data_IF_166692209846
#
_entry.id   IF_166692209846
#
_cell.length_a   1.000
_cell.length_b   1.000
_cell.length_c   1.000
_cell.angle_alpha   90.00
_cell.angle_beta   90.00
_cell.angle_gamma   90.00
#
_symmetry.space_group_name_H-M   'P 1'
#
loop_
_entity.id
_entity.type
_entity.pdbx_description
1 polymer ?
#
# COMPACT_ATOMS: atom_id res chain seq x y z
N UNK A 1 6.75 3.64 -2.50
CA UNK A 1 7.95 3.20 -2.41
C UNK A 1 8.60 2.11 -1.44
N UNK A 2 9.48 1.64 -1.56
CA UNK A 2 9.94 0.65 -0.61
C UNK A 2 11.96 0.81 -0.58
N UNK A 3 11.63 1.19 0.77
CA UNK A 3 13.64 1.05 1.15
C UNK A 3 14.34 -0.02 1.35
N UNK A 4 15.20 0.21 0.68
CA UNK A 4 16.22 -1.12 0.50
C UNK A 4 17.99 -0.48 1.68
N UNK A 5 18.07 -1.63 1.80
CA UNK A 5 19.41 -1.79 2.71
C UNK A 5 20.44 -0.85 2.70
N UNK A 6 20.74 -0.85 1.50
CA UNK A 6 21.69 0.71 1.12
C UNK A 6 21.17 2.08 1.71
N UNK A 7 20.20 2.36 1.77
CA UNK A 7 19.40 3.63 2.31
C UNK A 7 19.64 4.74 1.49
N UNK A 8 19.76 4.28 -0.19
CA UNK A 8 20.28 5.39 -0.86
C UNK A 8 18.81 5.94 -1.77
N UNK A 9 17.66 5.81 -1.16
CA UNK A 9 16.43 6.07 -1.54
C UNK A 9 16.24 6.18 -3.60
N UNK A 10 16.89 5.04 -3.86
CA UNK A 10 16.93 4.36 -5.13
C UNK A 10 15.24 4.55 -5.28
N UNK A 11 14.38 4.43 -6.28
CA UNK A 11 12.74 4.85 -6.43
C UNK A 11 12.69 3.53 -6.77
N UNK A 12 12.41 2.38 -5.97
CA UNK A 12 12.03 1.43 -5.99
C UNK A 12 10.15 1.36 -6.31
N UNK A 13 9.32 0.85 -6.58
CA UNK A 13 8.42 0.89 -6.38
C UNK A 13 7.71 -0.75 -6.97
N UNK A 14 6.87 -1.11 -5.62
CA UNK A 14 5.83 -1.86 -6.07
C UNK A 14 4.25 -2.31 -6.09
N UNK A 15 3.52 -2.88 -6.87
CA UNK A 15 2.29 -2.85 -7.65
C UNK A 15 1.77 -4.36 -7.41
N UNK A 16 0.84 -4.19 -8.25
CA UNK A 16 0.26 -5.73 -8.79
C UNK A 16 1.00 -6.29 -10.07
N UNK A 17 0.82 -7.32 -10.18
CA UNK A 17 1.35 -8.04 -11.44
C UNK A 17 0.02 -7.89 -12.86
N UNK A 18 -0.92 -7.80 -12.41
CA UNK A 18 -2.20 -8.22 -12.96
C UNK A 18 -2.47 -6.23 -13.53
N UNK A 19 -1.68 -5.39 -12.87
CA UNK A 19 -1.73 -3.64 -13.62
C UNK A 19 -0.86 -3.70 -14.88
N UNK A 20 -0.05 -4.97 -15.13
CA UNK A 20 1.04 -4.68 -16.29
C UNK A 20 0.62 -4.95 -17.85
N UNK A 21 -1.04 -3.66 -18.25
CA UNK A 21 -1.20 -4.04 -19.18
C UNK A 21 -0.72 -3.19 -20.39
N UNK A 22 0.06 -2.48 -19.73
CA UNK A 22 0.84 -1.47 -20.97
C UNK A 22 1.99 -1.44 -20.96
N UNK A 23 3.21 -0.28 -21.59
CA UNK A 23 4.86 -0.01 -21.29
C UNK A 23 5.09 0.69 -20.18
N UNK A 24 5.15 0.27 -18.65
CA UNK A 24 5.59 0.97 -17.76
C UNK A 24 6.89 1.85 -17.91
N UNK A 25 7.17 1.93 -19.49
CA UNK A 25 8.17 3.58 -19.53
C UNK A 25 7.42 4.52 -19.72
N UNK A 26 6.12 4.29 -20.17
CA UNK A 26 5.12 5.39 -20.27
C UNK A 26 4.21 5.81 -18.69
N UNK A 27 4.31 5.12 -17.89
CA UNK A 27 3.79 5.12 -16.60
C UNK A 27 3.78 6.41 -15.97
N UNK A 28 2.96 7.62 -15.40
CA UNK A 28 2.76 8.31 -14.67
C UNK A 28 2.75 8.01 -13.38
N UNK A 29 3.45 8.26 -12.33
CA UNK A 29 3.47 8.10 -10.84
C UNK A 29 3.17 9.30 -9.90
N UNK A 30 2.04 9.50 -9.31
CA UNK A 30 1.23 10.59 -8.96
C UNK A 30 1.81 10.83 -7.32
N UNK A 31 2.39 11.68 -6.89
CA UNK A 31 2.85 11.65 -5.24
C UNK A 31 1.23 12.29 -4.54
N UNK A 32 1.39 12.64 -3.15
CA UNK A 32 0.48 13.14 -2.51
C UNK A 32 -1.11 13.54 -2.86
N UNK A 33 -1.46 13.03 -3.88
CA UNK A 33 -2.80 12.81 -4.41
C UNK A 33 -3.58 12.55 -3.26
N UNK A 34 -4.08 12.98 -2.22
CA UNK A 34 -4.54 13.33 -0.84
C UNK A 34 -5.09 14.30 -0.22
N UNK A 35 -6.36 14.53 0.54
CA UNK A 35 -6.81 15.49 1.00
C UNK A 35 -5.74 15.87 2.53
N UNK A 36 -5.51 17.50 2.62
CA UNK A 36 -5.23 18.05 4.11
C UNK A 36 -6.38 17.86 5.11
N UNK A 37 -7.35 17.30 4.67
CA UNK A 37 -8.62 17.52 5.77
C UNK A 37 -9.25 15.95 5.59
N UNK A 38 -9.89 16.05 6.70
CA UNK A 38 -10.79 14.60 6.55
C UNK A 38 -12.22 14.35 5.94
N UNK A 39 -12.94 15.68 5.84
CA UNK A 39 -13.78 16.04 4.81
C UNK A 39 -13.47 16.33 3.70
N UNK A 40 -12.57 16.05 2.39
CA UNK A 40 -12.21 16.53 1.84
C UNK A 40 -13.40 17.46 0.40
N UNK A 41 -12.81 18.89 0.81
CA UNK A 41 -13.59 19.62 0.05
C UNK A 41 -12.67 20.01 -1.17
N UNK A 42 -11.26 20.10 -1.20
CA UNK A 42 -9.70 20.19 -1.99
C UNK A 42 -8.68 18.62 -2.22
N UNK A 43 -8.84 18.70 -3.24
CA UNK A 43 -7.93 17.47 -3.88
C UNK A 43 -6.72 18.00 -3.56
N UNK A 44 -5.07 16.98 -3.48
CA UNK A 44 -3.98 17.37 -3.53
C UNK A 44 -3.71 17.69 -5.11
N UNK A 45 -2.07 17.89 -5.05
CA UNK A 45 -1.62 18.54 -6.26
C UNK A 45 -1.64 17.45 -7.51
N UNK A 46 -1.92 17.46 -8.73
CA UNK A 46 -2.25 16.86 -9.96
C UNK A 46 -0.64 17.01 -10.66
N UNK A 47 0.12 17.49 -10.51
CA UNK A 47 1.63 17.96 -10.86
C UNK A 47 2.89 17.25 -10.38
N UNK A 48 2.12 16.87 -8.94
CA UNK A 48 3.85 16.15 -8.07
C UNK A 48 3.83 14.63 -8.92
N UNK A 49 4.30 14.86 -9.75
CA UNK A 49 4.71 13.69 -10.72
C UNK A 49 6.26 13.12 -11.27
N UNK A 50 6.17 11.78 -11.62
CA UNK A 50 7.40 11.66 -12.22
C UNK A 50 6.78 10.12 -13.21
N UNK A 51 7.54 10.18 -14.43
CA UNK A 51 7.46 9.50 -15.75
C UNK A 51 8.06 8.66 -15.91
N UNK A 52 7.95 7.67 -15.89
CA UNK A 52 8.48 6.40 -16.48
C UNK A 52 8.98 5.24 -15.48
N UNK A 53 9.38 4.25 -15.95
CA UNK A 53 9.78 3.36 -15.34
C UNK A 53 10.33 1.85 -16.05
N UNK A 54 11.25 1.58 -14.69
CA UNK A 54 11.58 0.02 -15.47
C UNK A 54 10.92 -0.97 -14.59
N UNK A 55 10.43 -2.14 -15.25
CA UNK A 55 9.99 -3.33 -14.97
C UNK A 55 11.50 -4.23 -14.18
N UNK A 56 11.83 -4.37 -12.71
CA UNK A 56 12.74 -5.24 -12.56
C UNK A 56 12.69 -6.75 -12.48
N UNK A 57 11.31 -6.92 -11.70
CA UNK A 57 10.63 -8.58 -11.92
C UNK A 57 9.13 -8.27 -11.76
N UNK A 58 8.67 -9.57 -11.86
CA UNK A 58 7.19 -10.02 -11.52
C UNK A 58 7.16 -11.14 -11.02
N UNK A 59 6.15 -11.68 -11.00
CA UNK A 59 5.56 -13.08 -10.02
C UNK A 59 4.29 -12.82 -10.30
N UNK A 60 3.30 -13.82 -10.99
CA UNK A 60 1.77 -14.45 -11.49
C UNK A 60 1.53 -14.62 -10.15
N UNK A 61 2.73 -15.94 -9.89
CA UNK A 61 2.34 -16.47 -8.20
C UNK A 61 2.02 -15.43 -6.60
N UNK A 62 2.26 -14.20 -6.76
CA UNK A 62 2.04 -13.34 -5.64
C UNK A 62 1.36 -12.54 -6.21
N UNK A 63 1.02 -12.32 -7.83
CA UNK A 63 0.67 -11.11 -8.20
C UNK A 63 1.01 -9.86 -8.18
N UNK A 64 2.52 -10.07 -7.93
CA UNK A 64 3.54 -8.66 -7.61
C UNK A 64 4.52 -8.17 -8.58
N UNK A 65 4.42 -6.96 -9.06
CA UNK A 65 4.97 -6.11 -10.06
C UNK A 65 6.22 -5.40 -9.52
N UNK A 66 7.74 -5.57 -9.55
CA UNK A 66 8.70 -4.62 -8.87
C UNK A 66 9.47 -3.82 -9.95
N UNK A 67 8.92 -2.80 -9.79
CA UNK A 67 9.36 -1.52 -10.46
C UNK A 67 10.74 -0.32 -10.04
N UNK A 68 12.02 0.28 -11.06
CA UNK A 68 12.51 1.28 -10.25
C UNK A 68 11.48 2.61 -11.72
N UNK A 69 11.81 3.97 -10.72
CA UNK A 69 10.91 4.52 -11.18
C UNK A 69 12.27 5.30 -12.12
N UNK A 70 11.95 6.12 -13.46
CA UNK A 70 13.47 6.40 -14.40
C UNK A 70 13.98 7.90 -13.34
N UNK A 71 13.37 8.56 -12.65
CA UNK A 71 14.06 9.50 -11.81
C UNK A 71 13.58 9.32 -10.11
N UNK A 72 14.23 10.06 -9.55
CA UNK A 72 14.14 10.11 -7.69
C UNK A 72 13.22 11.17 -7.61
N UNK A 73 12.06 11.00 -7.07
CA UNK A 73 11.05 11.82 -6.33
C UNK A 73 11.57 13.28 -6.53
N UNK A 74 11.43 14.33 -6.69
CA UNK A 74 12.13 15.57 -6.24
C UNK A 74 11.83 15.91 -4.46
N UNK A 75 12.92 16.51 -3.91
CA UNK A 75 12.62 16.13 -2.46
C UNK A 75 11.62 17.21 -1.90
N UNK A 76 10.80 18.57 -2.76
CA UNK A 76 9.96 18.98 -2.29
C UNK A 76 8.44 18.09 -2.33
N UNK A 77 8.60 16.72 -2.77
CA UNK A 77 7.29 15.94 -2.84
C UNK A 77 7.28 15.29 -1.52
N UNK A 78 8.48 15.51 -0.58
CA UNK A 78 8.59 14.93 0.80
C UNK A 78 8.19 13.06 0.98
N UNK A 79 8.78 12.34 -0.28
CA UNK A 79 8.32 11.25 -0.50
C UNK A 79 8.49 10.21 1.33
N UNK A 80 7.88 9.61 1.35
CA UNK A 80 8.31 8.31 2.38
C UNK A 80 8.48 7.00 1.73
N UNK A 81 10.26 6.42 1.77
CA UNK A 81 10.17 4.99 1.76
C UNK A 81 9.37 4.22 2.33
N UNK A 82 8.98 3.15 2.21
CA UNK A 82 8.38 2.12 3.11
C UNK A 82 8.82 1.39 3.51
N UNK A 83 9.07 0.66 4.68
CA UNK A 83 9.68 -0.08 5.18
C UNK A 83 8.88 -1.41 5.43
N UNK A 84 9.62 -2.77 4.90
CA UNK A 84 8.96 -4.09 4.72
C UNK A 84 9.29 -5.08 5.70
N UNK A 85 8.28 -6.19 5.39
CA UNK A 85 8.90 -7.37 6.38
C UNK A 85 8.88 -8.71 5.78
N UNK A 86 9.66 -9.32 5.88
CA UNK A 86 10.02 -10.69 4.64
C UNK A 86 9.85 -11.61 5.59
N UNK A 87 9.62 -11.63 6.44
CA UNK A 87 9.01 -13.01 7.79
C UNK A 87 8.05 -13.64 7.51
N UNK A 88 7.71 -14.47 7.42
CA UNK A 88 6.14 -15.72 7.50
C UNK A 88 4.83 -15.56 8.24
N UNK A 89 5.58 -14.39 9.41
CA UNK A 89 4.20 -14.41 10.60
C UNK A 89 3.21 -13.36 10.34
N UNK A 90 1.87 -14.40 9.89
CA UNK A 90 0.86 -13.25 9.99
C UNK A 90 0.83 -12.13 10.50
N UNK A 91 0.65 -11.05 10.40
CA UNK A 91 0.24 -9.91 11.02
C UNK A 91 -0.75 -9.84 11.77
N UNK A 92 -1.09 -9.36 13.03
CA UNK A 92 -2.13 -9.83 14.39
C UNK A 92 -3.27 -8.27 13.43
N UNK A 93 -2.54 -7.19 13.04
CA UNK A 93 -3.90 -6.30 12.42
C UNK A 93 -3.17 -5.56 11.56
N UNK A 94 -3.91 -5.16 10.30
CA UNK A 94 -3.67 -4.40 9.27
C UNK A 94 -3.89 -2.77 8.64
N UNK A 95 -3.51 -2.11 8.14
CA UNK A 95 -3.96 -0.78 7.75
C UNK A 95 -3.55 -1.17 5.87
N UNK A 96 -4.27 -0.75 5.13
CA UNK A 96 -4.31 -0.62 4.04
C UNK A 96 -4.19 1.09 3.07
N UNK A 97 -4.03 1.60 2.45
CA UNK A 97 -2.99 2.50 1.96
C UNK A 97 -3.76 2.80 0.50
N UNK A 98 -4.37 3.20 -0.10
CA UNK A 98 -4.82 2.78 -1.58
C UNK A 98 -6.16 4.09 -1.91
N UNK A 99 -5.89 4.00 -3.74
CA UNK A 99 -6.51 5.15 -4.07
C UNK A 99 -7.90 4.13 -5.14
N UNK A 100 -9.23 4.53 -4.11
CA UNK A 100 -10.19 3.58 -4.88
C UNK A 100 -10.40 4.39 -6.24
N UNK A 101 -11.06 3.57 -6.99
CA UNK A 101 -11.49 4.41 -8.28
C UNK A 101 -10.99 5.62 -8.84
N UNK A 102 -9.58 5.46 -8.79
CA UNK A 102 -8.77 6.52 -8.88
C UNK A 102 -8.66 8.32 -8.12
N UNK A 103 -9.49 7.74 -7.23
CA UNK A 103 -10.34 9.13 -5.96
C UNK A 103 -8.90 9.46 -5.34
N UNK A 104 -8.73 10.19 -4.28
CA UNK A 104 -7.80 10.77 -3.49
C UNK A 104 -7.53 9.57 -2.86
N UNK A 105 -5.90 9.74 -1.71
CA UNK A 105 -5.57 8.65 -0.83
C UNK A 105 -6.67 7.94 0.22
N UNK A 106 -7.29 7.18 0.52
CA UNK A 106 -8.16 6.57 1.58
C UNK A 106 -7.31 5.42 2.57
N UNK A 107 -7.72 5.08 3.67
CA UNK A 107 -6.93 4.10 4.58
C UNK A 107 -8.29 3.38 5.34
N UNK A 108 -7.68 1.80 5.09
CA UNK A 108 -8.90 0.85 5.19
C UNK A 108 -7.91 0.18 6.15
N UNK A 109 -9.02 0.09 7.76
CA UNK A 109 -7.81 -0.71 9.03
C UNK A 109 -8.95 -2.49 8.84
N UNK A 110 -8.20 -3.27 9.26
CA UNK A 110 -8.64 -4.37 9.98
C UNK A 110 -7.73 -4.79 11.20
N UNK A 111 -8.77 -4.64 12.69
CA UNK A 111 -8.35 -5.32 13.81
C UNK A 111 -8.11 -6.40 13.80
N UNK A 112 -8.34 -7.60 12.81
CA UNK A 112 -8.34 -9.10 13.05
C UNK A 112 -6.84 -9.52 12.41
N UNK A 113 -6.39 -10.64 12.49
CA UNK A 113 -5.58 -11.19 12.37
C UNK A 113 -5.56 -11.73 10.59
N UNK A 114 -4.82 -11.32 9.53
CA UNK A 114 -4.57 -11.72 8.27
C UNK A 114 -4.18 -13.17 8.80
N UNK A 115 -4.96 -13.81 7.14
CA UNK A 115 -4.78 -15.16 6.93
C UNK A 115 -4.32 -15.53 5.51
N UNK A 116 -3.68 -16.69 5.72
CA UNK A 116 -2.80 -17.36 4.34
C UNK A 116 -3.68 -17.76 3.69
N UNK A 117 -3.65 -17.48 1.74
CA UNK A 117 -4.59 -18.08 0.86
C UNK A 117 -3.92 -18.34 -0.09
N UNK A 118 -4.32 -19.65 -1.02
CA UNK A 118 -3.69 -19.40 -2.10
C UNK A 118 -5.49 -19.31 -3.35
N UNK A 119 -5.40 -17.90 -3.69
CA UNK A 119 -6.74 -17.84 -4.78
C UNK A 119 -6.64 -17.01 -5.93
N UNK A 120 -7.27 -17.58 -6.72
CA UNK A 120 -7.77 -17.20 -8.56
C UNK A 120 -8.84 -15.78 -7.98
N UNK A 121 -8.48 -14.59 -8.62
CA UNK A 121 -9.59 -13.39 -8.65
C UNK A 121 -9.83 -13.45 -10.03
N UNK A 122 -9.21 -14.08 -10.75
CA UNK A 122 -9.36 -13.45 -12.29
C UNK A 122 -7.59 -13.48 -13.13
N UNK A 123 -6.95 -13.80 -12.52
CA UNK A 123 -5.52 -13.07 -12.84
C UNK A 123 -4.43 -14.45 -12.92
N UNK A 124 -5.12 -15.42 -12.19
CA UNK A 124 -4.13 -16.32 -11.96
C UNK A 124 -3.71 -16.81 -10.54
N UNK A 125 -3.89 -18.34 -9.86
CA UNK A 125 -3.64 -18.09 -8.36
C UNK A 125 -2.82 -17.87 -8.39
N UNK A 126 -2.29 -16.76 -6.87
CA UNK A 126 -1.33 -16.22 -6.29
C UNK A 126 -1.60 -16.67 -4.53
N UNK A 127 -0.01 -16.53 -4.50
CA UNK A 127 -0.09 -16.79 -2.40
C UNK A 127 -0.23 -15.72 -2.02
N UNK A 128 -1.37 -15.13 -1.05
CA UNK A 128 -2.09 -14.04 -0.50
C UNK A 128 -1.84 -14.14 1.29
N UNK A 129 -2.33 -13.11 1.59
CA UNK A 129 -2.75 -12.57 2.93
C UNK A 129 -4.28 -12.40 2.55
N UNK A 130 -5.01 -13.37 3.37
CA UNK A 130 -6.45 -13.05 3.15
C UNK A 130 -6.84 -11.79 4.30
N UNK A 131 -7.27 -10.41 4.35
CA UNK A 131 -8.00 -9.90 5.08
C UNK A 131 -9.17 -10.36 5.08
N UNK A 132 -9.76 -10.76 5.51
CA UNK A 132 -11.33 -11.14 6.19
C UNK A 132 -12.48 -10.29 6.16
N UNK A 133 -12.02 -8.93 6.89
CA UNK A 133 -12.71 -8.19 7.44
C UNK A 133 -12.06 -6.91 7.21
N UNK A 134 -12.50 -5.73 6.72
CA UNK A 134 -12.11 -4.20 7.28
C UNK A 134 -13.47 -3.32 8.02
N UNK A 135 -12.71 -3.03 9.42
CA UNK A 135 -13.43 -2.79 10.32
C UNK A 135 -13.45 -1.38 10.01
N UNK A 136 -12.61 -0.35 9.90
CA UNK A 136 -12.66 0.72 8.93
C UNK A 136 -12.58 0.50 7.82
N UNK A 137 -13.53 1.97 6.77
CA UNK A 137 -12.89 1.72 5.56
C UNK A 137 -13.77 0.75 4.61
N UNK A 138 -13.08 0.42 3.44
CA UNK A 138 -12.80 -1.05 2.50
C UNK A 138 -12.07 -0.34 1.13
N UNK A 139 -11.62 -1.50 0.37
CA UNK A 139 -11.28 -1.42 -1.21
C UNK A 139 -11.77 -0.98 -2.18
N UNK A 140 -11.87 -0.85 -3.50
CA UNK A 140 -12.46 -0.73 -4.43
C UNK A 140 -11.75 -0.72 -5.84
N UNK A 141 -12.04 -1.30 -6.77
CA UNK A 141 -11.18 -1.42 -7.97
C UNK A 141 -10.87 -0.47 -8.03
N UNK A 142 -9.55 -0.12 -8.55
CA UNK A 142 -8.31 0.17 -8.83
C UNK A 142 -7.23 0.56 -7.69
N UNK A 143 -8.18 0.16 -6.19
CA UNK A 143 -6.85 0.06 -5.42
C UNK A 143 -5.95 -0.82 -5.58
N UNK A 144 -5.73 -2.17 -7.03
CA UNK A 144 -4.64 -3.05 -7.41
C UNK A 144 -3.61 -2.95 -6.73
N UNK A 145 -2.92 -3.36 -6.35
CA UNK A 145 -1.41 -2.84 -6.57
C UNK A 145 -0.66 -2.07 -5.16
N UNK A 146 -1.90 -1.43 -4.29
CA UNK A 146 -1.96 -0.23 -2.85
C UNK A 146 -1.39 -1.61 -1.88
N UNK A 147 -0.46 -0.98 -1.27
CA UNK A 147 0.26 -1.40 -0.03
C UNK A 147 -0.82 -1.88 0.82
N UNK A 148 -0.19 -2.90 1.93
CA UNK A 148 -1.23 -3.78 3.21
C UNK A 148 0.48 -3.42 4.65
N UNK A 149 0.01 -2.91 5.18
CA UNK A 149 0.83 -2.92 6.36
C UNK A 149 0.75 -3.67 7.53
N UNK A 150 1.65 -3.92 8.42
CA UNK A 150 1.39 -5.03 9.65
C UNK A 150 1.15 -3.58 11.23
N UNK A 151 0.81 -4.08 12.04
CA UNK A 151 0.65 -3.28 13.13
C UNK A 151 2.60 -2.73 13.71
N UNK A 152 3.32 -2.99 12.89
CA UNK A 152 4.82 -2.38 12.98
C UNK A 152 5.03 -1.67 12.08
N UNK A 153 3.94 -0.86 11.30
CA UNK A 153 4.30 -0.25 10.08
C UNK A 153 5.31 -0.91 9.19
N UNK A 154 5.27 -1.88 8.75
CA UNK A 154 6.04 -2.75 7.83
C UNK A 154 5.22 -3.08 6.77
N UNK A 155 5.56 -2.67 5.58
CA UNK A 155 4.42 -3.69 4.50
C UNK A 155 4.84 -4.77 4.66
N UNK A 156 3.93 -5.85 4.13
CA UNK A 156 3.84 -7.20 3.79
C UNK A 156 2.86 -7.90 2.61
N UNK A 157 2.35 -6.66 1.80
CA UNK A 157 2.14 -7.31 0.70
C UNK A 157 1.26 -6.30 -0.34
N UNK A 158 0.77 -6.52 -1.23
CA UNK A 158 0.52 -5.14 -1.98
C UNK A 158 -1.31 -6.42 -3.20
N UNK A 159 -2.44 -5.05 -3.34
CA UNK A 159 -3.44 -5.89 -3.07
C UNK A 159 -3.47 -6.50 -4.80
N UNK A 160 -4.00 -7.67 -4.29
CA UNK A 160 -4.17 -8.60 -5.97
C UNK A 160 -5.77 -7.99 -6.05
N UNK A 161 -6.22 -8.70 -5.49
CA UNK A 161 -8.02 -8.08 -5.14
C UNK A 161 -9.00 -8.85 -4.51
N UNK A 162 -10.26 -8.49 -4.28
CA UNK A 162 -11.11 -9.39 -3.48
C UNK A 162 -12.60 -9.17 -4.09
N UNK A 163 -13.23 -9.45 -2.84
CA UNK A 163 -14.92 -9.39 -3.33
C UNK A 163 -14.99 -7.92 -2.05
N UNK A 164 -14.34 -6.61 -1.62
CA UNK A 164 -14.61 -5.35 -1.17
C UNK A 164 -14.86 -4.69 -1.93
N UNK A 165 -15.97 -4.05 -1.40
CA UNK A 165 -16.28 -2.69 -1.74
C UNK A 165 -17.28 -2.18 -0.91
N UNK A 166 -17.51 -0.89 -1.26
CA UNK A 166 -18.63 0.07 -0.67
C UNK A 166 -19.91 -0.32 0.18
N UNK A 167 -19.99 -1.73 -0.55
CA UNK A 167 -21.54 -2.36 -0.21
C UNK A 167 -21.16 -3.61 0.83
N UNK A 168 -19.73 -3.99 0.63
CA UNK A 168 -19.45 -5.07 1.21
C UNK A 168 -17.92 -5.15 1.90
N UNK A 169 -17.47 -4.71 2.80
CA UNK A 169 -16.00 -4.61 3.44
C UNK A 169 -15.37 -5.97 4.22
N UNK A 170 -15.65 -7.03 3.30
CA UNK A 170 -14.78 -8.07 3.26
C UNK A 170 -14.15 -9.35 2.31
N UNK A 171 -13.50 -9.96 2.79
CA UNK A 171 -12.48 -11.14 1.08
C UNK A 171 -11.39 -9.87 0.43
N UNK A 172 -10.39 -9.32 1.12
CA UNK A 172 -9.59 -8.88 0.19
C UNK A 172 -8.32 -9.66 0.50
N UNK A 173 -7.64 -10.08 -0.69
CA UNK A 173 -6.30 -10.67 -0.82
C UNK A 173 -5.31 -9.67 -1.46
N UNK A 174 -3.96 -10.49 -0.42
CA UNK A 174 -3.02 -9.13 -0.92
C UNK A 174 -1.58 -10.32 -1.09
N UNK A 175 -1.11 -10.02 -2.32
CA UNK A 175 0.13 -11.16 -2.90
C UNK A 175 1.21 -10.70 -1.47
N UNK A 176 2.05 -11.85 -0.84
CA UNK A 176 2.48 -12.04 0.26
C UNK A 176 3.85 -11.65 -0.37
N UNK A 177 4.29 -10.60 0.28
CA UNK A 177 5.64 -10.43 0.05
C UNK A 177 6.56 -10.93 1.04
N UNK A 178 7.00 -12.30 1.77
CA UNK A 178 7.74 -12.66 2.45
C UNK A 178 7.70 -14.03 1.28
N UNK A 179 7.00 -14.11 0.20
CA UNK A 179 6.59 -15.04 -0.59
C UNK A 179 7.47 -14.86 -1.88
N UNK A 180 7.15 -13.34 -1.89
CA UNK A 180 7.87 -12.51 -3.28
C UNK A 180 9.24 -12.44 -3.26
N UNK A 181 9.82 -12.09 -1.51
CA UNK A 181 11.10 -12.06 -1.05
C UNK A 181 11.90 -12.57 -1.81
N UNK A 182 12.16 -13.73 -2.54
CA UNK A 182 13.69 -14.01 -3.16
C UNK A 182 13.48 -13.58 -4.94
N UNK A 183 12.69 -13.01 -4.71
CA UNK A 183 12.70 -12.27 -6.19
C UNK A 183 13.18 -10.88 -6.33
N UNK A 184 13.18 -10.01 -4.59
CA UNK A 184 13.34 -9.19 -4.38
C UNK A 184 14.66 -8.45 -4.04
N UNK A 185 14.99 -9.60 -3.08
CA UNK A 185 15.98 -9.11 -2.08
C UNK A 185 17.46 -8.94 -2.93
N UNK A 186 17.75 -9.36 -4.35
CA UNK A 186 19.16 -8.60 -4.95
C UNK A 186 18.41 -7.36 -5.30
N UNK A 187 17.55 -6.43 -5.14
CA UNK A 187 17.43 -4.99 -5.29
C UNK A 187 17.06 -4.48 -3.68
N UNK A 188 16.41 -4.88 -2.67
CA UNK A 188 16.27 -4.51 -1.67
C UNK A 188 17.66 -4.26 -0.85
N UNK A 189 18.84 -5.62 -1.19
CA UNK A 189 19.27 -6.08 -0.04
C UNK A 189 19.43 -7.10 1.21
N UNK A 190 20.15 -7.35 1.45
CA UNK A 190 19.67 -8.62 2.59
C UNK A 190 20.30 -7.99 4.36
N UNK A 191 19.68 -7.08 4.90
CA UNK A 191 19.82 -6.64 6.52
C UNK A 191 18.87 -6.98 7.63
N UNK A 192 18.37 -8.07 7.22
CA UNK A 192 17.93 -8.57 8.32
C UNK A 192 15.85 -9.30 7.31
N UNK A 193 15.25 -9.48 8.33
CA UNK A 193 13.64 -9.86 7.63
C UNK A 193 12.79 -8.73 7.52
N UNK A 194 13.13 -7.32 8.20
CA UNK A 194 12.78 -6.44 8.30
C UNK A 194 13.62 -4.76 8.25
N UNK A 195 12.59 -4.18 7.63
CA UNK A 195 14.10 -2.70 7.43
C UNK A 195 12.76 -1.55 7.29
N UNK A 196 12.99 -0.59 8.71
CA UNK A 196 12.08 0.61 8.62
C UNK A 196 12.54 1.30 7.72
N UNK A 197 10.88 2.02 7.42
CA UNK A 197 11.03 3.16 6.04
C UNK A 197 11.87 4.05 6.54
N UNK A 198 12.49 4.88 5.05
CA UNK A 198 12.76 5.93 5.54
C UNK A 198 12.69 7.76 4.12
N UNK A 199 12.63 8.82 5.61
CA UNK A 199 11.77 9.80 4.77
C UNK A 199 12.04 10.88 6.21
N UNK A 200 11.54 11.91 5.91
CA UNK A 200 11.33 13.16 6.94
C UNK A 200 10.17 12.64 7.45
N UNK A 201 11.07 11.89 9.04
CA UNK A 201 10.40 11.57 10.54
C UNK A 201 9.54 12.28 10.53
N UNK A 202 8.38 12.85 10.69
CA UNK A 202 7.37 13.63 11.20
C UNK A 202 7.02 12.57 12.34
N UNK A 203 8.18 11.88 13.15
CA UNK A 203 8.14 11.55 14.51
C UNK A 203 8.34 12.42 15.02
N UNK A 204 7.40 13.43 15.75
CA UNK A 204 7.65 13.70 16.92
C UNK A 204 7.44 12.54 17.74
N UNK A 205 8.48 12.37 18.39
CA UNK A 205 8.51 11.95 19.75
C UNK A 205 8.19 12.53 21.19
N UNK A 206 7.11 13.38 20.51
CA UNK A 206 5.85 13.79 21.26
C UNK A 206 5.38 12.04 21.79
N UNK A 207 4.95 11.34 23.17
CA UNK A 207 4.32 10.10 23.26
C UNK A 207 2.73 10.77 22.96
N UNK A 208 2.41 9.99 22.34
CA UNK A 208 0.97 10.08 21.51
C UNK A 208 0.78 10.47 22.61
N UNK A 209 -0.07 11.27 23.69
CA UNK A 209 -0.78 11.84 24.15
C UNK A 209 -1.98 11.86 23.33
N UNK A 210 -2.66 10.03 23.63
CA UNK A 210 -3.58 10.07 23.38
C UNK A 210 -4.36 10.83 24.08
N UNK A 211 -5.08 11.95 23.90
CA UNK A 211 -5.53 13.28 24.16
C UNK A 211 -7.16 12.49 24.23
N UNK A 212 -7.33 11.92 25.35
CA UNK A 212 -9.15 10.89 25.56
C UNK A 212 -9.77 11.56 24.54
N UNK A 213 -9.86 12.29 23.95
CA UNK A 213 -11.07 13.28 23.44
C UNK A 213 -11.34 12.08 22.63
N UNK A 214 -11.22 11.03 21.57
CA UNK A 214 -11.61 10.43 20.78
C UNK A 214 -12.10 9.27 21.50
N UNK A 215 -12.76 9.25 22.47
CA UNK A 215 -13.34 8.10 23.41
C UNK A 215 -14.66 7.70 22.52
N UNK A 216 -15.13 8.24 21.35
CA UNK A 216 -16.12 8.00 20.90
C UNK A 216 -16.53 8.71 19.41
N UNK A 217 -16.18 7.98 18.27
CA UNK A 217 -16.11 8.62 17.21
C UNK A 217 -17.58 7.93 16.72
N UNK A 218 -18.74 8.77 17.34
CA UNK A 218 -20.22 9.00 17.21
C UNK A 218 -20.39 9.55 15.83
N UNK A 219 -20.73 8.18 14.77
CA UNK A 219 -21.41 8.78 13.86
C UNK A 219 -20.10 9.15 12.40
N UNK A 220 -19.24 8.62 12.21
CA UNK A 220 -18.85 8.66 10.90
C UNK A 220 -19.74 8.31 10.37
N UNK A 221 -21.03 9.20 9.67
CA UNK A 221 -21.42 8.79 8.37
C UNK A 221 -20.50 7.85 7.24
N UNK A 222 -21.37 7.05 6.64
CA UNK A 222 -20.77 5.66 5.36
C UNK A 222 -19.80 6.53 4.39
N UNK A 223 -19.29 7.69 4.79
CA UNK A 223 -18.70 8.56 3.67
C UNK A 223 -17.08 8.42 3.42
N UNK A 224 -16.47 7.30 4.00
CA UNK A 224 -15.38 6.96 3.58
C UNK A 224 -15.33 6.29 2.56
N UNK A 225 -16.67 5.84 1.84
CA UNK A 225 -16.76 5.27 0.58
C UNK A 225 -17.14 6.65 -0.97
N UNK A 226 -15.98 7.55 -1.13
CA UNK A 226 -16.19 8.17 -2.15
C UNK A 226 -17.66 8.82 -2.39
N UNK A 227 -18.84 9.35 -2.03
CA UNK A 227 -19.70 9.58 -2.28
C UNK A 227 -19.77 11.17 -2.86
N UNK A 228 -18.84 11.65 -4.05
CA UNK A 228 -19.33 12.77 -4.47
C UNK A 228 -20.41 12.84 -5.57
N UNK A 229 -21.54 13.35 -4.64
CA UNK A 229 -22.85 13.57 -5.76
C UNK A 229 -22.99 14.63 -6.98
#
# INVERSE_FOLDING_TARGET
>A
LLNNCALDSTPYFLTANHCLGSDVADWIFRFNWDSPVCEPTENGPIDQTVSGSTLLVNSVGTDMAFLELSSIPPDEYNVFYSGWYSGTVPADSVAGIHHPRGDIKKISHSYGPILTANIDVGNGAADCWHVTTWHVGTTEPGSSGSGIWNQDKLLVGQLYGGAANCANSVDDYYGRFDVSWPLLEQWLGVCGDSLVGLGDEIFVEEPIHFDAAVTSIVGIPPLLCGMSE
#
